data_IF_757696758874
#
_entry.id   IF_757696758874
#
_cell.length_a   1.000
_cell.length_b   1.000
_cell.length_c   1.000
_cell.angle_alpha   90.00
_cell.angle_beta   90.00
_cell.angle_gamma   90.00
#
_symmetry.space_group_name_H-M   'P 1'
#
loop_
_entity.id
_entity.type
_entity.pdbx_description
1 polymer ?
#
# COMPACT_ATOMS: atom_id res chain seq x y z
N UNK A 1 -61.69 0.18 -44.05
CA UNK A 1 -62.77 1.09 -44.34
C UNK A 1 -62.17 2.36 -44.03
N UNK A 2 -61.96 3.87 -45.19
CA UNK A 2 -61.92 4.81 -45.12
C UNK A 2 -61.17 5.53 -43.69
N UNK A 3 -60.48 6.44 -43.63
CA UNK A 3 -60.56 7.98 -44.80
C UNK A 3 -59.55 8.91 -44.18
N UNK A 4 -58.55 9.58 -45.11
CA UNK A 4 -58.19 10.52 -44.82
C UNK A 4 -58.40 11.79 -43.90
N UNK A 5 -57.14 12.60 -43.10
CA UNK A 5 -57.14 13.98 -42.65
C UNK A 5 -55.75 14.44 -42.45
N UNK A 6 -55.26 14.98 -43.27
CA UNK A 6 -54.68 16.37 -43.47
C UNK A 6 -54.74 17.10 -42.51
N UNK A 7 -53.62 17.58 -41.44
CA UNK A 7 -53.43 19.16 -41.57
C UNK A 7 -52.43 19.62 -41.03
N UNK A 8 -51.46 20.66 -41.37
CA UNK A 8 -50.30 21.28 -41.19
C UNK A 8 -50.18 22.40 -40.66
N UNK A 9 -49.32 22.30 -39.85
CA UNK A 9 -48.90 23.35 -38.62
C UNK A 9 -47.38 23.83 -38.57
N UNK A 10 -46.71 24.95 -38.59
CA UNK A 10 -45.39 25.13 -38.65
C UNK A 10 -44.48 25.34 -37.23
N UNK A 11 -43.54 24.64 -37.37
CA UNK A 11 -42.75 24.71 -35.85
C UNK A 11 -41.04 25.45 -36.57
N UNK A 12 -41.49 26.97 -35.75
CA UNK A 12 -40.33 27.69 -35.36
C UNK A 12 -39.42 27.13 -33.80
N UNK A 13 -38.38 27.01 -34.62
CA UNK A 13 -37.00 27.86 -33.51
C UNK A 13 -37.11 26.92 -32.10
N UNK A 14 -36.65 26.08 -32.02
CA UNK A 14 -35.66 25.26 -30.58
C UNK A 14 -34.71 24.70 -30.80
N UNK A 15 -33.68 24.96 -32.28
CA UNK A 15 -32.79 23.85 -32.42
C UNK A 15 -31.54 24.59 -31.60
N UNK A 16 -31.68 25.98 -31.47
CA UNK A 16 -30.58 26.56 -31.56
C UNK A 16 -30.08 26.58 -29.86
N UNK A 17 -30.87 26.06 -28.93
CA UNK A 17 -30.48 26.11 -27.24
C UNK A 17 -29.63 25.04 -26.75
N UNK A 18 -30.39 23.71 -27.75
CA UNK A 18 -29.85 22.55 -26.88
C UNK A 18 -28.30 22.36 -27.45
N UNK A 19 -27.29 22.60 -28.34
CA UNK A 19 -26.23 22.31 -28.81
C UNK A 19 -24.87 23.20 -28.06
N UNK A 20 -25.11 24.42 -27.28
CA UNK A 20 -24.07 24.97 -26.50
C UNK A 20 -23.99 24.73 -25.32
N UNK A 21 -24.85 23.79 -24.48
CA UNK A 21 -24.69 23.03 -23.69
C UNK A 21 -24.09 21.76 -23.20
N UNK A 22 -24.29 21.18 -24.29
CA UNK A 22 -22.97 19.51 -24.57
C UNK A 22 -21.78 20.04 -25.10
N UNK A 23 -21.33 21.68 -25.32
CA UNK A 23 -20.21 21.39 -25.54
C UNK A 23 -19.15 21.97 -24.34
N UNK A 24 -20.40 22.59 -23.29
CA UNK A 24 -19.67 22.88 -21.82
C UNK A 24 -19.22 21.85 -20.89
N UNK A 25 -19.33 20.48 -21.06
CA UNK A 25 -19.28 19.66 -20.35
C UNK A 25 -18.42 18.72 -20.57
N UNK A 26 -18.24 18.52 -22.33
CA UNK A 26 -17.04 18.16 -22.42
C UNK A 26 -15.85 18.74 -22.04
N UNK A 27 -15.74 20.41 -22.12
CA UNK A 27 -14.73 20.99 -21.56
C UNK A 27 -14.30 20.89 -20.34
N UNK A 28 -15.87 20.98 -19.03
CA UNK A 28 -15.16 20.90 -17.76
C UNK A 28 -15.10 18.78 -17.88
N UNK A 29 -15.64 17.78 -18.50
CA UNK A 29 -14.84 16.84 -18.37
C UNK A 29 -13.24 16.36 -18.49
N UNK A 30 -12.79 16.88 -19.29
CA UNK A 30 -11.37 17.11 -19.81
C UNK A 30 -10.64 17.93 -18.56
N UNK A 31 -10.93 19.10 -18.13
CA UNK A 31 -10.41 19.64 -16.82
C UNK A 31 -10.62 18.85 -15.79
N UNK A 32 -11.76 18.21 -15.20
CA UNK A 32 -11.83 17.41 -14.14
C UNK A 32 -10.93 15.92 -14.18
N UNK A 33 -11.16 15.55 -15.68
CA UNK A 33 -9.70 14.44 -15.72
C UNK A 33 -8.48 14.64 -15.54
N UNK A 34 -8.13 15.80 -16.03
CA UNK A 34 -6.90 16.34 -16.01
C UNK A 34 -6.58 16.80 -14.14
N UNK A 35 -7.35 17.51 -13.63
CA UNK A 35 -7.39 17.49 -12.25
C UNK A 35 -6.67 16.32 -11.53
N UNK A 36 -8.10 15.64 -11.47
CA UNK A 36 -7.94 13.85 -11.31
C UNK A 36 -6.26 13.22 -11.44
N UNK A 37 -6.11 13.47 -13.08
CA UNK A 37 -4.74 12.99 -12.92
C UNK A 37 -3.71 13.90 -12.34
N UNK A 38 -4.28 15.23 -12.05
CA UNK A 38 -2.82 15.80 -11.35
C UNK A 38 -2.94 15.50 -10.04
N UNK A 39 -4.05 15.38 -9.77
CA UNK A 39 -4.32 14.91 -7.82
C UNK A 39 -3.51 13.72 -7.91
N UNK A 40 -3.15 12.89 -8.57
CA UNK A 40 -2.99 11.40 -8.01
C UNK A 40 -1.33 11.41 -8.64
N UNK A 41 -1.21 11.88 -9.57
CA UNK A 41 0.45 12.03 -9.81
C UNK A 41 1.37 12.94 -8.51
N UNK A 42 -0.34 13.93 -8.08
CA UNK A 42 0.64 14.33 -6.53
C UNK A 42 1.13 13.84 -6.07
N UNK A 43 -0.26 12.49 -5.70
CA UNK A 43 -0.36 11.32 -4.38
C UNK A 43 1.02 10.52 -4.84
N UNK A 44 1.16 10.05 -5.66
CA UNK A 44 2.31 9.39 -5.26
C UNK A 44 3.89 9.89 -5.11
N UNK A 45 3.81 11.10 -5.15
CA UNK A 45 4.81 11.90 -4.87
C UNK A 45 5.40 11.64 -3.76
N UNK A 46 3.91 11.30 -2.86
CA UNK A 46 4.57 11.51 -1.19
C UNK A 46 4.74 10.51 -0.47
N UNK A 47 4.76 9.19 -1.26
CA UNK A 47 5.02 8.51 -0.80
C UNK A 47 6.70 7.85 -0.74
N UNK A 48 6.97 8.17 0.47
CA UNK A 48 8.74 8.50 0.48
C UNK A 48 9.58 7.19 1.68
N UNK A 49 9.75 6.09 1.05
CA UNK A 49 10.35 5.52 2.07
C UNK A 49 11.47 6.04 3.04
N UNK A 50 10.99 5.45 5.01
CA UNK A 50 12.03 5.79 5.74
C UNK A 50 13.30 5.00 5.36
N UNK A 51 14.74 5.69 4.64
CA UNK A 51 15.36 4.46 4.53
C UNK A 51 15.97 3.60 5.08
N UNK A 52 16.87 2.60 4.65
CA UNK A 52 17.17 1.95 5.40
C UNK A 52 18.05 1.98 6.96
N UNK A 53 17.48 1.47 7.87
CA UNK A 53 18.53 1.49 9.04
C UNK A 53 19.55 0.61 9.26
N UNK A 54 20.86 1.04 9.79
CA UNK A 54 21.89 0.42 9.86
C UNK A 54 22.02 -0.30 10.98
N UNK A 55 22.88 -0.88 10.81
CA UNK A 55 22.80 -2.39 12.20
C UNK A 55 24.06 -1.53 12.97
N UNK A 56 23.18 -0.49 13.77
CA UNK A 56 24.34 0.19 14.80
C UNK A 56 25.21 -0.19 15.72
N UNK A 57 24.65 -1.69 16.81
CA UNK A 57 25.27 -2.51 17.30
C UNK A 57 25.98 -3.92 17.06
N UNK A 58 26.17 -4.09 15.57
CA UNK A 58 26.61 -4.91 14.82
C UNK A 58 28.57 -5.06 15.82
N UNK A 59 29.15 -5.79 16.11
CA UNK A 59 30.24 -5.95 16.32
C UNK A 59 30.69 -5.65 18.02
N UNK A 60 29.27 -4.83 18.68
CA UNK A 60 29.31 -4.78 20.28
C UNK A 60 28.60 -5.85 20.78
N UNK A 61 27.45 -5.89 20.62
CA UNK A 61 26.18 -6.50 21.27
C UNK A 61 26.41 -8.15 20.73
N UNK A 62 26.76 -8.14 19.50
CA UNK A 62 26.51 -9.38 18.65
C UNK A 62 27.47 -9.58 17.38
N UNK A 63 27.57 -10.14 17.12
CA UNK A 63 28.42 -9.98 16.36
C UNK A 63 28.83 -9.57 14.63
N UNK A 64 29.44 -8.49 14.04
CA UNK A 64 29.34 -7.87 13.16
C UNK A 64 29.72 -8.67 11.83
N UNK A 65 29.96 -10.41 11.58
CA UNK A 65 30.32 -11.02 10.76
C UNK A 65 28.66 -11.70 10.62
N UNK A 66 28.37 -11.62 9.27
CA UNK A 66 26.87 -12.40 9.20
C UNK A 66 26.96 -14.14 9.64
N UNK A 67 28.06 -14.54 8.96
CA UNK A 67 28.02 -16.01 8.97
C UNK A 67 28.26 -16.56 9.77
N UNK A 68 29.21 -15.86 11.37
CA UNK A 68 29.34 -16.04 12.16
C UNK A 68 27.99 -15.89 13.26
N UNK A 69 27.72 -14.85 12.97
CA UNK A 69 26.04 -14.28 13.37
C UNK A 69 24.86 -15.56 13.69
N UNK A 70 24.92 -16.13 12.47
CA UNK A 70 24.30 -17.05 11.79
C UNK A 70 24.43 -18.29 12.84
N UNK A 71 25.83 -18.88 12.41
CA UNK A 71 26.21 -20.03 13.17
C UNK A 71 25.68 -20.09 14.87
N UNK A 72 25.90 -18.89 15.36
CA UNK A 72 25.57 -18.44 16.74
C UNK A 72 24.24 -18.80 17.09
N UNK A 73 23.58 -18.23 16.03
CA UNK A 73 22.40 -18.38 16.24
C UNK A 73 21.50 -19.43 16.12
N UNK A 74 21.87 -20.55 15.62
CA UNK A 74 21.70 -21.60 15.05
C UNK A 74 21.54 -22.57 15.93
N UNK A 75 23.21 -22.04 17.23
CA UNK A 75 23.42 -22.96 17.93
C UNK A 75 22.41 -22.76 19.22
N UNK A 76 22.08 -21.76 19.42
CA UNK A 76 21.25 -21.19 20.43
C UNK A 76 19.92 -22.04 20.52
N UNK A 77 19.41 -21.86 19.15
CA UNK A 77 18.42 -22.19 18.88
C UNK A 77 18.34 -24.09 18.78
N UNK A 78 19.07 -24.68 18.73
CA UNK A 78 19.68 -25.87 18.83
C UNK A 78 19.71 -26.73 20.05
N UNK A 79 19.86 -26.00 20.99
CA UNK A 79 20.25 -25.76 22.77
C UNK A 79 19.09 -26.17 23.01
N UNK A 80 17.66 -25.07 22.79
CA UNK A 80 16.27 -24.73 23.05
C UNK A 80 15.78 -26.04 23.82
N UNK A 81 15.83 -26.43 25.03
CA UNK A 81 15.58 -27.43 25.89
C UNK A 81 13.68 -27.65 25.50
N UNK A 82 12.62 -26.05 25.48
CA UNK A 82 11.43 -26.59 26.06
C UNK A 82 10.77 -26.04 24.60
N UNK A 83 10.38 -27.05 23.52
CA UNK A 83 10.17 -26.50 22.33
C UNK A 83 8.44 -27.01 23.39
N UNK A 84 7.69 -25.43 22.34
CA UNK A 84 6.38 -26.04 22.68
C UNK A 84 5.55 -27.33 21.47
N UNK A 85 4.41 -27.34 22.40
CA UNK A 85 4.65 -29.09 21.71
C UNK A 85 3.57 -28.83 20.11
N UNK A 86 4.05 -29.70 19.57
CA UNK A 86 3.38 -29.43 17.98
C UNK A 86 1.50 -29.08 18.03
N UNK A 87 1.76 -27.91 17.22
CA UNK A 87 0.04 -27.32 17.28
C UNK A 87 -0.26 -26.56 18.49
N UNK A 88 0.97 -26.17 19.50
CA UNK A 88 0.81 -24.81 20.30
C UNK A 88 1.25 -23.56 19.60
N UNK A 89 -0.02 -22.69 19.95
CA UNK A 89 -0.14 -21.01 19.28
C UNK A 89 0.39 -20.52 20.38
N UNK A 90 2.10 -19.82 19.81
CA UNK A 90 2.75 -18.69 20.40
C UNK A 90 1.79 -17.56 20.27
N UNK A 91 1.08 -16.52 21.22
CA UNK A 91 0.51 -15.51 21.15
C UNK A 91 1.15 -14.53 21.73
N UNK A 92 2.52 -14.78 21.93
CA UNK A 92 3.24 -13.45 22.65
C UNK A 92 4.80 -13.96 23.00
N UNK A 93 5.64 -13.48 22.99
CA UNK A 93 6.87 -13.59 23.91
C UNK A 93 8.09 -12.43 24.34
N UNK A 94 8.31 -12.67 25.52
CA UNK A 94 9.32 -11.72 26.27
C UNK A 94 10.91 -12.21 26.04
N UNK A 95 11.56 -11.43 25.56
CA UNK A 95 12.80 -11.81 25.48
C UNK A 95 13.74 -10.38 25.72
N UNK A 96 15.12 -10.59 26.24
CA UNK A 96 16.16 -10.23 27.22
C UNK A 96 17.06 -9.44 25.84
N UNK A 97 17.59 -8.10 26.21
CA UNK A 97 17.97 -7.32 25.23
C UNK A 97 19.65 -7.17 25.16
N UNK A 98 20.43 -7.65 26.28
CA UNK A 98 21.48 -7.27 26.59
C UNK A 98 22.44 -8.01 25.24
N UNK A 99 23.88 -7.78 25.27
CA UNK A 99 24.73 -8.41 24.19
C UNK A 99 24.43 -10.21 24.30
N UNK A 100 24.86 -10.70 23.18
CA UNK A 100 24.23 -11.84 22.73
C UNK A 100 25.55 -13.15 23.91
N UNK A 101 26.74 -12.38 24.10
CA UNK A 101 27.33 -13.45 24.84
C UNK A 101 26.65 -13.64 26.28
N UNK A 102 25.87 -12.92 26.89
CA UNK A 102 25.25 -13.29 27.98
C UNK A 102 23.89 -13.46 27.81
N UNK A 103 23.10 -13.03 26.90
CA UNK A 103 21.46 -13.18 27.19
C UNK A 103 20.92 -14.36 25.95
N UNK A 104 21.81 -14.48 24.55
CA UNK A 104 21.83 -14.86 23.65
C UNK A 104 20.93 -16.47 23.78
N UNK A 105 21.79 -16.97 24.44
CA UNK A 105 20.90 -18.51 24.84
C UNK A 105 19.71 -18.31 25.70
N UNK A 106 19.25 -17.43 26.68
CA UNK A 106 18.32 -17.30 27.12
C UNK A 106 16.98 -16.71 26.31
N UNK A 107 17.13 -16.52 25.71
CA UNK A 107 16.53 -15.59 24.41
C UNK A 107 16.16 -16.65 23.37
N UNK A 108 16.24 -17.89 23.03
CA UNK A 108 16.22 -18.82 22.40
C UNK A 108 14.98 -20.00 23.09
#
# INVERSE_FOLDING_TARGET
MLKDGKVDFPCISLYSFSCLNMRKDRKNMRKTALIIFFSLCLCVSFVGSQGIRKAVWAGQFYQENAEILSQQIDQFLKNAKNLPSHGEEILALISPHAGYVYSGQTAA
#
